data_IF_438573296068
#
_entry.id   IF_438573296068
#
_cell.length_a   1.000
_cell.length_b   1.000
_cell.length_c   1.000
_cell.angle_alpha   90.00
_cell.angle_beta   90.00
_cell.angle_gamma   90.00
#
_symmetry.space_group_name_H-M   'P 1'
#
loop_
_entity.id
_entity.type
_entity.pdbx_description
1 polymer ?
#
# COMPACT_ATOMS: atom_id res chain seq x y z
N UNK A 1 -3.58 21.82 -25.80
CA UNK A 1 -3.86 21.81 -24.35
C UNK A 1 -2.37 21.09 -23.94
N UNK A 2 -1.83 21.75 -23.23
CA UNK A 2 -0.34 21.30 -22.57
C UNK A 2 -0.62 20.65 -21.14
N UNK A 3 -0.84 19.52 -20.80
CA UNK A 3 -0.72 18.99 -20.11
C UNK A 3 -0.13 18.79 -19.17
N UNK A 4 0.11 19.82 -18.35
CA UNK A 4 0.63 20.08 -16.86
C UNK A 4 0.95 18.72 -16.53
N UNK A 5 1.78 17.37 -16.59
CA UNK A 5 1.99 16.91 -15.49
C UNK A 5 2.70 16.88 -14.82
N UNK A 6 1.78 17.56 -13.84
CA UNK A 6 2.28 17.68 -11.77
C UNK A 6 2.97 15.93 -11.49
N UNK A 7 4.24 15.93 -11.83
CA UNK A 7 4.93 14.34 -11.72
C UNK A 7 5.42 14.56 -10.34
N UNK A 8 4.44 15.66 -9.15
CA UNK A 8 5.06 15.30 -7.49
C UNK A 8 4.76 14.06 -7.05
N UNK A 9 5.25 12.70 -8.10
CA UNK A 9 5.16 11.59 -7.57
C UNK A 9 6.64 11.90 -5.98
N UNK A 10 5.87 11.84 -5.12
CA UNK A 10 6.99 11.71 -3.80
C UNK A 10 7.65 10.78 -4.34
N UNK A 11 8.85 10.28 -4.14
CA UNK A 11 9.86 9.29 -4.38
C UNK A 11 9.42 7.90 -3.31
N UNK A 12 8.90 7.32 -3.72
CA UNK A 12 8.01 6.14 -2.87
C UNK A 12 9.66 5.06 -2.70
N UNK A 13 9.99 5.39 -1.80
CA UNK A 13 11.33 4.28 -1.08
C UNK A 13 10.39 3.02 -0.32
N UNK A 14 10.83 1.37 -1.26
CA UNK A 14 10.41 0.57 -1.49
C UNK A 14 11.27 -0.26 -0.20
N UNK A 15 10.45 -1.03 0.48
CA UNK A 15 10.66 -2.00 1.86
C UNK A 15 10.74 -2.91 1.18
N UNK A 16 11.55 -4.13 1.31
CA UNK A 16 11.02 -5.98 1.38
C UNK A 16 11.11 -6.09 2.74
N UNK A 17 10.20 -7.07 3.17
CA UNK A 17 9.70 -7.28 4.02
C UNK A 17 10.44 -8.81 4.69
N UNK A 18 10.78 -9.65 4.80
CA UNK A 18 11.27 -10.86 4.94
C UNK A 18 10.89 -11.63 6.29
N UNK A 19 9.58 -12.79 6.03
CA UNK A 19 9.60 -13.41 7.03
C UNK A 19 10.00 -15.06 6.89
N UNK A 20 9.94 -15.84 7.69
CA UNK A 20 10.64 -17.03 7.83
C UNK A 20 9.17 -17.82 7.07
N UNK A 21 9.86 -18.66 5.97
CA UNK A 21 8.97 -19.28 5.32
C UNK A 21 7.89 -18.58 4.35
N UNK A 22 7.91 -17.43 4.62
CA UNK A 22 6.73 -16.52 3.54
C UNK A 22 7.73 -15.84 2.62
N UNK A 23 6.87 -15.85 1.08
CA UNK A 23 7.09 -14.54 0.24
C UNK A 23 7.48 -13.55 0.45
N UNK A 24 8.49 -12.75 0.26
CA UNK A 24 9.07 -12.04 0.25
C UNK A 24 7.76 -10.56 -0.28
N UNK A 25 7.53 -9.39 0.53
CA UNK A 25 6.43 -8.58 0.73
C UNK A 25 7.10 -7.18 0.39
N UNK A 26 6.47 -6.58 0.11
CA UNK A 26 7.13 -4.72 -0.52
C UNK A 26 5.88 -3.88 0.28
N UNK A 27 6.68 -3.33 0.91
CA UNK A 27 5.92 -2.09 1.49
C UNK A 27 6.63 -0.68 1.13
N UNK A 28 6.19 0.59 1.01
CA UNK A 28 6.57 1.42 0.80
C UNK A 28 6.59 2.63 1.51
N UNK A 29 7.15 3.85 1.58
CA UNK A 29 7.16 5.01 2.60
C UNK A 29 8.23 6.10 1.70
N UNK A 30 6.97 7.29 1.65
CA UNK A 30 7.73 8.68 1.01
C UNK A 30 8.04 9.55 1.80
N UNK A 31 9.04 10.47 1.20
CA UNK A 31 9.98 11.38 2.04
C UNK A 31 8.91 11.53 3.03
N UNK A 32 7.69 12.38 2.99
CA UNK A 32 6.37 13.03 3.99
C UNK A 32 5.88 11.88 4.93
N UNK A 33 6.45 10.58 4.71
CA UNK A 33 6.34 9.76 5.67
C UNK A 33 4.83 9.34 5.29
N UNK A 34 3.99 9.10 4.14
CA UNK A 34 2.82 8.35 3.97
C UNK A 34 3.06 6.78 3.82
N UNK A 35 2.91 6.11 4.30
CA UNK A 35 2.92 4.42 4.34
C UNK A 35 2.08 3.72 3.49
N UNK A 36 2.47 2.80 2.72
CA UNK A 36 2.06 1.94 1.32
C UNK A 36 2.34 1.00 1.91
N UNK A 37 1.16 -0.10 1.55
CA UNK A 37 1.02 -1.40 2.30
C UNK A 37 0.63 -2.06 0.81
N UNK A 38 1.32 -3.07 0.80
CA UNK A 38 0.47 -4.42 0.10
C UNK A 38 -1.09 -4.38 0.40
N UNK A 39 -1.76 -4.45 -0.57
CA UNK A 39 -3.44 -4.70 -0.53
C UNK A 39 -3.37 -6.43 -1.25
N UNK A 40 -3.42 -7.22 -0.25
CA UNK A 40 -3.73 -8.59 -0.74
C UNK A 40 -5.12 -8.90 -0.22
N UNK A 41 -5.91 -8.55 -1.10
CA UNK A 41 -7.63 -9.14 -0.87
C UNK A 41 -8.02 -10.23 -1.76
N UNK A 42 -7.22 -11.81 -1.19
CA UNK A 42 -7.54 -13.04 -2.19
C UNK A 42 -7.39 -13.16 -3.86
N UNK A 43 -7.47 -14.43 -4.46
CA UNK A 43 -7.66 -14.10 -6.24
C UNK A 43 -9.00 -13.42 -6.56
N UNK A 44 -9.63 -13.81 -5.49
CA UNK A 44 -11.20 -12.81 -6.55
C UNK A 44 -11.21 -11.02 -5.83
N UNK A 45 -10.45 -10.74 -5.07
CA UNK A 45 -10.28 -8.75 -4.23
C UNK A 45 -9.14 -8.25 -4.44
N UNK A 46 -8.30 -8.89 -5.06
CA UNK A 46 -7.64 -7.96 -5.01
C UNK A 46 -7.86 -7.12 -6.90
N UNK A 47 -8.43 -7.60 -7.34
CA UNK A 47 -9.42 -7.39 -8.83
C UNK A 47 -10.73 -6.10 -8.63
N UNK A 48 -11.40 -6.42 -7.24
CA UNK A 48 -12.06 -6.00 -6.58
C UNK A 48 -11.40 -4.46 -6.22
N UNK A 49 -10.75 -4.27 -5.04
CA UNK A 49 -9.72 -3.45 -4.59
C UNK A 49 -9.52 -2.26 -5.30
N UNK A 50 -8.93 -3.13 -6.71
CA UNK A 50 -8.30 -2.13 -7.96
C UNK A 50 -9.47 -1.52 -8.44
N UNK A 51 -10.29 -1.87 -8.88
CA UNK A 51 -12.14 -0.79 -9.13
C UNK A 51 -12.71 -0.15 -8.08
N UNK A 52 -12.72 -0.81 -6.91
CA UNK A 52 -13.17 0.26 -5.45
C UNK A 52 -12.03 1.78 -5.39
N UNK A 53 -10.34 1.67 -5.76
CA UNK A 53 -9.27 2.48 -5.72
C UNK A 53 -9.51 2.86 -7.17
N UNK A 54 -9.52 2.60 -7.92
CA UNK A 54 -9.73 3.54 -9.26
C UNK A 54 -10.91 4.16 -9.34
N UNK A 55 -12.13 3.94 -9.06
CA UNK A 55 -13.27 5.10 -8.51
C UNK A 55 -13.13 6.08 -7.89
N UNK A 56 -12.43 5.35 -6.68
CA UNK A 56 -11.76 6.56 -5.31
C UNK A 56 -11.13 7.18 -6.07
N UNK A 57 -10.41 7.21 -6.86
CA UNK A 57 -9.11 8.10 -7.42
C UNK A 57 -7.84 8.20 -6.18
N UNK A 58 -7.51 6.45 -5.67
CA UNK A 58 -6.71 6.38 -4.46
C UNK A 58 -5.42 6.21 -5.34
N UNK A 59 -4.44 6.90 -5.37
CA UNK A 59 -3.57 6.71 -5.11
C UNK A 59 -2.57 5.45 -5.06
N UNK A 60 -1.94 4.52 -5.86
CA UNK A 60 -1.29 3.57 -6.02
C UNK A 60 -0.38 2.97 -6.65
N UNK A 61 0.84 2.56 -5.87
CA UNK A 61 2.16 1.97 -6.49
C UNK A 61 2.20 0.35 -6.99
N UNK A 62 1.98 0.05 -8.07
CA UNK A 62 2.52 -0.88 -9.06
C UNK A 62 3.50 -0.83 -8.68
N UNK A 63 4.31 -2.42 -8.00
CA UNK A 63 5.52 -3.39 -7.66
C UNK A 63 5.60 -4.20 -8.42
N UNK A 64 4.53 -4.66 -8.83
CA UNK A 64 5.31 -6.00 -10.37
C UNK A 64 3.57 -6.23 -11.26
N UNK A 65 3.83 -7.24 -12.20
CA UNK A 65 2.23 -7.24 -12.47
C UNK A 65 1.37 -7.78 -11.67
N UNK A 66 1.43 -7.89 -10.19
CA UNK A 66 0.16 -8.73 -9.62
C UNK A 66 0.46 -7.80 -8.49
N UNK A 67 1.68 -7.39 -7.43
CA UNK A 67 1.76 -6.79 -6.38
C UNK A 67 1.66 -5.22 -6.81
N UNK A 68 0.64 -5.04 -6.17
CA UNK A 68 -0.07 -2.93 -5.98
C UNK A 68 0.36 -2.37 -4.31
N UNK A 69 0.51 -1.58 -4.46
CA UNK A 69 0.50 -0.68 -2.85
C UNK A 69 -0.90 -0.02 -2.81
N UNK A 70 -1.17 0.71 -1.85
CA UNK A 70 -2.21 1.22 -1.53
C UNK A 70 -1.99 1.86 -0.07
N UNK A 71 -2.22 3.18 -0.21
CA UNK A 71 -2.20 3.88 0.84
C UNK A 71 -2.42 3.03 2.25
N UNK A 72 -1.70 2.99 3.13
CA UNK A 72 -2.16 2.61 4.54
C UNK A 72 -3.53 2.90 4.59
N UNK A 73 -3.68 4.09 4.96
CA UNK A 73 -5.14 5.13 5.74
C UNK A 73 -6.61 4.76 5.01
N UNK A 74 -6.28 4.06 3.30
CA UNK A 74 -7.54 3.98 2.42
C UNK A 74 -7.66 2.52 2.97
N UNK A 75 -6.36 1.87 2.79
CA UNK A 75 -6.81 -0.13 3.53
C UNK A 75 -7.40 -0.10 5.12
N UNK A 76 -6.83 0.79 5.67
CA UNK A 76 -7.84 0.82 7.19
C UNK A 76 -9.17 0.84 6.95
N UNK A 77 -9.59 2.38 5.98
CA UNK A 77 -11.02 2.51 6.14
C UNK A 77 -11.65 1.23 5.17
N UNK A 78 -11.36 0.39 4.28
CA UNK A 78 -11.72 -0.66 4.29
C UNK A 78 -11.97 -1.60 4.92
N UNK A 79 -10.96 -1.96 6.21
CA UNK A 79 -11.09 -2.72 7.20
C UNK A 79 -12.01 -2.21 8.48
N UNK A 80 -12.49 -1.22 8.61
CA UNK A 80 -13.13 -0.85 10.08
C UNK A 80 -13.82 -1.67 10.31
N UNK A 81 -14.25 -2.87 9.78
CA UNK A 81 -14.99 -3.80 10.47
C UNK A 81 -14.22 -5.44 10.78
N UNK A 82 -12.99 -5.50 10.85
CA UNK A 82 -12.09 -6.27 10.88
C UNK A 82 -11.15 -5.71 12.11
N UNK A 83 -11.14 -5.98 13.53
CA UNK A 83 -9.85 -5.17 14.28
C UNK A 83 -9.08 -6.08 14.16
N UNK A 84 -8.39 -7.25 13.72
CA UNK A 84 -7.52 -8.12 13.65
C UNK A 84 -6.75 -7.35 12.21
N UNK A 85 -7.43 -7.18 11.21
CA UNK A 85 -6.77 -6.30 9.87
C UNK A 85 -6.12 -4.89 10.60
N UNK A 86 -7.61 -4.24 11.54
CA UNK A 86 -6.92 -2.98 11.68
C UNK A 86 -5.65 -3.37 12.85
N UNK A 87 -5.27 -4.08 12.98
CA UNK A 87 -4.01 -4.72 14.18
C UNK A 87 -2.86 -4.69 13.64
N UNK A 88 -3.19 -5.74 12.18
CA UNK A 88 -1.89 -5.69 11.16
C UNK A 88 -1.51 -4.77 10.86
N UNK A 89 -2.42 -4.00 9.77
CA UNK A 89 -2.02 -2.81 9.30
C UNK A 89 -1.38 -1.70 10.04
N UNK A 90 -1.54 -1.72 11.41
CA UNK A 90 -0.68 -0.98 12.36
C UNK A 90 0.14 -1.41 13.02
N UNK A 91 0.55 -2.63 12.71
CA UNK A 91 1.68 -3.08 13.25
C UNK A 91 2.50 -3.04 11.61
N UNK A 92 2.21 -3.35 10.74
CA UNK A 92 2.99 -3.48 9.37
C UNK A 92 3.56 -1.59 9.74
N UNK A 93 2.84 -0.62 9.35
CA UNK A 93 2.88 0.85 9.38
C UNK A 93 4.09 1.24 10.17
N UNK A 94 4.40 0.49 11.44
CA UNK A 94 5.19 0.93 12.52
C UNK A 94 6.96 0.50 12.48
N UNK A 95 6.10 -0.66 11.72
CA UNK A 95 7.13 -1.80 11.14
C UNK A 95 8.45 -0.69 10.02
N UNK A 96 7.70 -0.05 8.82
CA UNK A 96 7.53 0.07 7.48
C UNK A 96 8.38 1.86 7.87
N UNK A 97 8.06 2.52 9.22
CA UNK A 97 8.38 3.59 9.41
C UNK A 97 9.48 3.34 10.05
N UNK A 98 9.87 2.63 11.42
CA UNK A 98 10.66 1.89 12.42
C UNK A 98 12.00 1.59 10.84
N UNK A 99 11.49 1.15 9.67
CA UNK A 99 12.75 0.76 8.61
C UNK A 99 13.45 1.56 8.01
N UNK A 100 12.64 3.01 7.95
CA UNK A 100 12.81 4.31 7.15
C UNK A 100 13.52 5.08 8.17
N UNK A 101 14.58 5.16 8.42
CA UNK A 101 14.98 5.89 9.81
C UNK A 101 16.64 5.40 9.84
#
# INVERSE_FOLDING_TARGET
>A
MDFVEDHSQEDLHLIELQAPGAAPLHAGVTASGMVYLRGDLHPLGSATALLKAARAQVPYAAVSAVNVLFPADWLRGECLHDADRLRVIAAMERLVRGAAR
#
